data_IF_095212473755
#
_entry.id   IF_095212473755
#
_cell.length_a   1.000
_cell.length_b   1.000
_cell.length_c   1.000
_cell.angle_alpha   90.00
_cell.angle_beta   90.00
_cell.angle_gamma   90.00
#
_symmetry.space_group_name_H-M   'P 1'
#
loop_
_entity.id
_entity.type
_entity.pdbx_description
1 polymer ?
#
# COMPACT_ATOMS: atom_id res chain seq x y z
N UNK A 1 22.96 31.57 -60.06
CA UNK A 1 21.90 30.59 -59.33
C UNK A 1 22.50 30.67 -58.08
N UNK A 2 20.92 30.68 -57.23
CA UNK A 2 21.31 30.58 -55.59
C UNK A 2 20.27 29.63 -54.88
N UNK A 3 20.62 28.79 -54.63
CA UNK A 3 20.26 27.56 -54.13
C UNK A 3 19.33 27.71 -52.90
N UNK A 4 18.34 27.49 -52.91
CA UNK A 4 17.65 27.54 -51.06
C UNK A 4 17.42 26.20 -50.94
N UNK A 5 18.25 26.19 -49.81
CA UNK A 5 18.07 25.32 -48.66
C UNK A 5 17.07 24.75 -47.91
N UNK A 6 16.05 24.06 -48.31
CA UNK A 6 14.69 23.84 -47.35
C UNK A 6 15.51 22.80 -46.52
N UNK A 7 15.51 22.83 -45.25
CA UNK A 7 15.74 22.34 -44.26
C UNK A 7 14.51 21.88 -43.62
N UNK A 8 13.74 20.57 -44.14
CA UNK A 8 12.28 20.33 -43.52
C UNK A 8 13.02 19.37 -41.85
N UNK A 9 12.35 20.69 -41.20
CA UNK A 9 11.69 20.04 -39.66
C UNK A 9 11.18 18.47 -39.36
N UNK A 10 12.05 17.29 -39.19
CA UNK A 10 11.36 15.96 -39.21
C UNK A 10 10.79 16.34 -37.24
N UNK A 11 9.51 16.74 -36.77
CA UNK A 11 9.02 16.38 -35.66
C UNK A 11 9.15 15.35 -35.18
N UNK A 12 9.90 14.83 -34.36
CA UNK A 12 9.60 13.28 -33.77
C UNK A 12 8.97 13.19 -32.91
N UNK A 13 7.92 12.96 -32.71
CA UNK A 13 6.71 12.85 -31.93
C UNK A 13 6.90 11.93 -30.74
N UNK A 14 7.04 12.31 -29.82
CA UNK A 14 8.00 11.38 -28.76
C UNK A 14 6.44 10.96 -27.95
N UNK A 15 5.82 9.93 -28.44
CA UNK A 15 4.79 9.17 -27.46
C UNK A 15 4.82 8.98 -26.33
N UNK A 16 4.98 10.06 -25.48
CA UNK A 16 4.97 9.87 -24.01
C UNK A 16 4.35 8.88 -23.52
N UNK A 17 4.28 7.55 -23.20
CA UNK A 17 3.17 6.53 -22.65
C UNK A 17 3.41 6.85 -20.96
N UNK A 18 1.75 7.59 -20.56
CA UNK A 18 1.58 7.54 -19.79
C UNK A 18 1.59 6.12 -18.76
N UNK A 19 2.44 5.44 -19.04
CA UNK A 19 2.23 4.08 -17.80
C UNK A 19 1.95 4.51 -16.53
N UNK A 20 0.98 4.75 -16.09
CA UNK A 20 0.29 5.36 -14.61
C UNK A 20 1.02 4.72 -13.70
N UNK A 21 1.77 5.69 -12.35
CA UNK A 21 2.30 5.16 -11.85
C UNK A 21 2.23 4.16 -10.54
N UNK A 22 1.94 3.32 -10.79
CA UNK A 22 1.78 1.79 -9.87
C UNK A 22 2.70 2.41 -8.45
N UNK A 23 2.18 2.52 -7.45
CA UNK A 23 2.83 3.16 -6.09
C UNK A 23 3.66 1.66 -5.52
N UNK A 24 4.96 2.08 -5.73
CA UNK A 24 5.51 0.99 -5.04
C UNK A 24 5.70 0.75 -3.29
N UNK A 25 5.90 -0.66 -3.62
CA UNK A 25 6.14 -1.27 -2.39
C UNK A 25 7.08 -0.36 -1.56
N UNK A 26 6.93 -1.18 -0.06
CA UNK A 26 7.73 -0.29 0.90
C UNK A 26 8.79 -1.10 0.97
N UNK A 27 10.07 -0.46 0.76
CA UNK A 27 11.54 -1.02 1.19
C UNK A 27 11.59 -1.86 2.31
N UNK A 28 12.12 -3.54 2.84
CA UNK A 28 12.16 -3.37 3.98
C UNK A 28 13.54 -3.02 4.67
N UNK A 29 14.07 -2.46 3.85
CA UNK A 29 15.29 -1.97 4.76
C UNK A 29 14.81 -0.32 5.61
N UNK A 30 13.67 -0.27 5.04
CA UNK A 30 12.92 1.15 5.99
C UNK A 30 12.25 0.84 7.02
N UNK A 31 11.39 -0.25 7.26
CA UNK A 31 10.73 -0.92 7.78
C UNK A 31 11.02 -0.66 9.28
N UNK A 32 10.42 0.00 9.93
CA UNK A 32 10.90 -0.32 11.39
C UNK A 32 10.47 -1.31 12.38
N UNK A 33 8.94 -2.09 11.68
CA UNK A 33 8.37 -3.07 12.25
C UNK A 33 7.56 -1.89 13.43
N UNK A 34 5.99 -2.30 13.91
CA UNK A 34 4.88 -2.15 14.18
C UNK A 34 5.48 -2.03 16.21
N UNK A 35 6.30 -2.57 16.54
CA UNK A 35 7.14 -2.41 18.06
C UNK A 35 7.51 -1.41 18.01
N UNK A 36 8.14 -0.53 16.92
CA UNK A 36 9.02 0.71 17.20
C UNK A 36 7.61 1.97 17.49
N UNK A 37 6.21 1.68 16.56
CA UNK A 37 5.32 2.53 17.14
C UNK A 37 4.65 2.06 18.16
N UNK A 38 4.43 0.92 19.05
CA UNK A 38 3.75 0.85 20.29
C UNK A 38 4.60 0.90 21.38
N UNK A 39 5.62 1.76 21.07
CA UNK A 39 6.49 2.38 22.12
C UNK A 39 5.58 4.01 22.59
N UNK A 40 5.15 4.52 22.05
CA UNK A 40 4.08 5.43 21.99
C UNK A 40 2.89 5.36 21.58
N UNK A 41 2.45 4.67 20.49
CA UNK A 41 1.18 4.77 20.19
C UNK A 41 0.37 3.48 20.69
N UNK A 42 0.42 3.51 21.73
CA UNK A 42 -0.51 2.39 22.81
C UNK A 42 -1.93 2.00 22.64
N UNK A 43 -2.38 2.91 22.51
CA UNK A 43 -3.98 2.98 21.91
C UNK A 43 -3.78 2.01 20.68
N UNK A 44 -3.73 3.05 19.94
CA UNK A 44 -3.76 2.63 18.42
C UNK A 44 -3.13 1.27 17.97
N UNK A 45 -1.95 0.82 18.75
CA UNK A 45 -1.32 -0.74 18.56
C UNK A 45 -2.68 -1.52 19.05
N UNK A 46 -3.45 -1.22 20.42
CA UNK A 46 -4.37 -2.03 20.95
C UNK A 46 -5.69 -2.09 19.93
N UNK A 47 -5.79 -1.04 19.09
CA UNK A 47 -7.23 -1.33 18.25
C UNK A 47 -6.68 -1.98 16.95
N UNK A 48 -5.10 -1.81 16.39
CA UNK A 48 -4.84 -2.30 15.54
C UNK A 48 -4.91 -4.54 15.84
N UNK A 49 -4.40 -4.55 16.80
CA UNK A 49 -4.85 -5.60 17.36
C UNK A 49 -5.51 -6.64 17.11
N UNK A 50 -6.81 -5.97 16.90
CA UNK A 50 -8.47 -6.59 16.94
C UNK A 50 -8.53 -6.16 15.38
N UNK A 51 -7.77 -5.81 14.60
CA UNK A 51 -8.54 -6.26 13.07
C UNK A 51 -8.03 -7.26 12.20
N UNK A 52 -8.66 -7.10 11.19
CA UNK A 52 -8.67 -8.47 10.21
C UNK A 52 -6.94 -8.53 9.93
N UNK A 53 -6.45 -6.70 9.46
CA UNK A 53 -4.97 -6.67 8.96
C UNK A 53 -3.91 -7.67 10.33
N UNK A 54 -4.18 -6.94 11.28
CA UNK A 54 -3.42 -7.87 12.11
C UNK A 54 -3.43 -9.34 12.05
N UNK A 55 -5.02 -9.79 12.17
CA UNK A 55 -5.06 -11.43 12.74
C UNK A 55 -5.25 -12.16 11.16
N UNK A 56 -5.34 -11.37 9.90
CA UNK A 56 -4.25 -12.49 8.85
C UNK A 56 -2.85 -12.58 8.98
N UNK A 57 -1.94 -12.19 9.79
CA UNK A 57 -0.63 -12.94 9.80
C UNK A 57 -0.66 -14.41 10.09
N UNK A 58 -1.63 -14.79 10.67
CA UNK A 58 -1.78 -16.34 11.06
C UNK A 58 -3.04 -16.92 10.50
N UNK A 59 -3.87 -15.82 9.69
CA UNK A 59 -5.31 -16.54 9.17
C UNK A 59 -4.83 -16.68 7.63
N UNK A 60 -4.15 -16.37 7.04
CA UNK A 60 -4.58 -15.83 5.33
C UNK A 60 -3.77 -17.31 5.35
N UNK A 61 -2.97 -17.90 5.42
CA UNK A 61 -2.11 -19.29 5.02
C UNK A 61 -2.97 -20.45 5.54
N UNK A 62 -3.97 -20.05 6.13
CA UNK A 62 -4.94 -20.95 6.67
C UNK A 62 -6.13 -21.54 5.95
N UNK A 63 -6.43 -20.45 4.90
CA UNK A 63 -7.77 -19.94 4.59
C UNK A 63 -7.75 -20.72 3.24
N UNK A 64 -8.72 -21.55 2.57
CA UNK A 64 -8.74 -22.43 1.53
C UNK A 64 -8.69 -22.01 0.23
N UNK A 65 -9.46 -20.69 0.50
CA UNK A 65 -9.48 -19.54 -0.58
C UNK A 65 -7.87 -19.20 -1.11
N UNK A 66 -7.32 -19.03 -0.57
CA UNK A 66 -6.28 -17.90 -0.41
C UNK A 66 -4.90 -19.40 -0.80
N UNK A 67 -4.55 -20.58 -0.84
CA UNK A 67 -4.57 -21.91 -0.95
C UNK A 67 -4.55 -22.22 -2.44
N UNK A 68 -5.72 -22.26 -2.92
CA UNK A 68 -6.62 -22.20 -4.13
C UNK A 68 -5.52 -21.29 -4.96
N UNK A 69 -5.77 -19.89 -4.78
CA UNK A 69 -5.09 -18.57 -5.42
C UNK A 69 -3.57 -18.56 -5.77
N UNK A 70 -2.95 -19.30 -4.43
CA UNK A 70 -1.58 -19.39 -4.38
C UNK A 70 -1.26 -20.36 -4.89
N UNK A 71 -1.75 -21.68 -5.40
CA UNK A 71 -1.54 -22.88 -6.49
C UNK A 71 -1.46 -22.52 -7.39
N UNK A 72 -2.73 -21.57 -8.10
CA UNK A 72 -2.62 -21.52 -9.13
C UNK A 72 -1.76 -19.99 -9.51
N UNK A 73 -1.57 -19.51 -8.63
CA UNK A 73 0.19 -18.84 -9.27
C UNK A 73 1.17 -19.14 -8.77
N UNK A 74 1.68 -20.28 -8.74
CA UNK A 74 2.74 -21.22 -8.28
C UNK A 74 3.37 -20.80 -6.79
N UNK A 75 2.87 -20.04 -6.08
CA UNK A 75 3.38 -19.48 -5.08
C UNK A 75 3.38 -20.21 -3.76
N UNK A 76 4.16 -21.62 -3.52
CA UNK A 76 4.91 -22.23 -2.99
C UNK A 76 4.70 -22.34 -1.14
N UNK A 77 4.41 -20.71 -1.02
CA UNK A 77 4.42 -20.63 0.07
C UNK A 77 3.58 -19.06 0.73
N UNK A 78 2.71 -18.62 0.69
CA UNK A 78 1.71 -17.50 0.95
C UNK A 78 2.71 -16.77 1.82
N UNK A 79 3.18 -17.06 2.97
CA UNK A 79 3.65 -16.20 3.84
C UNK A 79 5.33 -16.61 3.51
N UNK A 80 5.26 -16.13 2.56
CA UNK A 80 7.03 -15.78 1.98
C UNK A 80 7.19 -14.19 2.11
N UNK A 81 8.29 -13.23 1.81
CA UNK A 81 8.87 -12.15 1.55
C UNK A 81 8.94 -11.60 0.70
N UNK A 82 9.26 -12.72 -0.76
CA UNK A 82 9.49 -12.80 -2.23
C UNK A 82 8.04 -13.29 -3.10
N UNK A 83 6.86 -13.04 -1.73
CA UNK A 83 5.34 -13.59 -2.67
C UNK A 83 4.55 -12.57 -2.69
N UNK A 84 3.67 -12.48 -3.99
CA UNK A 84 2.98 -11.22 -4.31
C UNK A 84 1.82 -11.29 -3.02
N UNK A 85 1.56 -12.16 -2.56
CA UNK A 85 1.04 -11.90 -1.48
C UNK A 85 1.38 -11.30 -0.11
N UNK A 86 2.38 -10.93 -0.38
CA UNK A 86 3.02 -10.01 0.90
C UNK A 86 3.16 -8.66 0.81
N UNK A 87 3.00 -8.12 -0.34
CA UNK A 87 2.83 -6.80 -0.55
C UNK A 87 1.79 -6.11 -0.54
N UNK A 88 1.14 -6.75 -0.07
CA UNK A 88 -0.76 -6.28 0.44
C UNK A 88 -1.11 -6.85 1.97
N UNK A 89 -1.23 -8.34 1.88
CA UNK A 89 -1.12 -8.97 3.87
C UNK A 89 -0.31 -8.96 4.65
N UNK A 90 0.91 -8.30 4.35
CA UNK A 90 2.35 -8.76 5.73
C UNK A 90 3.08 -7.23 5.18
N UNK A 91 3.68 -7.93 6.68
CA UNK A 91 4.88 -6.20 6.50
C UNK A 91 6.07 -7.22 6.33
N UNK A 92 6.76 -7.01 5.39
CA UNK A 92 8.12 -7.55 5.63
C UNK A 92 9.26 -6.51 5.85
N UNK A 93 10.27 -6.94 6.80
CA UNK A 93 11.40 -5.90 7.11
C UNK A 93 12.56 -7.07 6.87
N UNK A 94 13.75 -6.41 6.65
CA UNK A 94 15.34 -6.48 6.20
C UNK A 94 15.85 -6.35 7.43
N UNK A 95 16.53 -7.88 8.12
CA UNK A 95 17.66 -8.07 8.91
C UNK A 95 18.76 -8.71 8.45
N UNK A 96 19.42 -8.38 8.66
CA UNK A 96 21.15 -8.12 7.98
C UNK A 96 20.69 -8.56 6.15
N UNK A 97 21.67 -9.58 5.78
CA UNK A 97 21.58 -9.87 4.61
C UNK A 97 19.95 -10.62 4.43
N UNK A 98 19.05 -10.61 5.31
CA UNK A 98 17.73 -11.80 4.94
C UNK A 98 16.71 -11.04 5.20
N UNK A 99 15.56 -10.62 4.44
CA UNK A 99 13.95 -10.32 4.72
C UNK A 99 13.18 -11.25 5.72
N UNK A 100 12.36 -10.57 6.11
CA UNK A 100 11.36 -11.95 7.11
C UNK A 100 9.91 -11.36 7.28
N UNK A 101 8.67 -11.95 7.04
CA UNK A 101 7.80 -11.02 7.45
C UNK A 101 7.16 -11.34 8.85
N UNK A 102 7.17 -9.70 9.52
CA UNK A 102 7.53 -9.93 10.66
C UNK A 102 6.24 -9.63 11.04
N UNK A 103 4.71 -9.39 10.74
CA UNK A 103 3.40 -9.25 10.72
C UNK A 103 2.86 -9.30 9.31
N UNK A 104 1.17 -8.92 9.96
CA UNK A 104 0.42 -9.00 8.48
C UNK A 104 0.10 -7.41 8.39
N UNK A 105 -0.66 -6.81 7.73
CA UNK A 105 -0.54 -5.38 7.30
C UNK A 105 -0.53 -4.42 8.84
N UNK A 106 0.15 -3.30 8.62
CA UNK A 106 0.70 -3.07 10.16
C UNK A 106 0.64 -1.27 10.06
N UNK A 107 1.34 -0.76 10.92
CA UNK A 107 1.13 0.38 11.08
C UNK A 107 2.07 1.16 9.93
N UNK A 108 2.91 1.25 9.54
CA UNK A 108 3.38 1.19 8.54
C UNK A 108 3.47 0.88 6.97
N UNK A 109 2.54 -0.21 6.99
CA UNK A 109 1.86 -0.31 5.36
C UNK A 109 0.97 0.58 5.02
N UNK A 110 0.00 1.56 5.93
CA UNK A 110 -0.79 2.52 5.85
C UNK A 110 0.13 4.41 6.08
N UNK A 111 1.04 4.17 6.61
CA UNK A 111 2.12 5.35 6.94
C UNK A 111 3.09 5.28 6.42
N UNK A 112 3.80 4.36 5.62
CA UNK A 112 5.15 4.10 5.16
C UNK A 112 5.93 3.88 5.81
N UNK A 113 7.31 3.56 5.57
CA UNK A 113 8.10 2.79 6.09
C UNK A 113 9.30 3.73 7.12
N UNK A 114 8.60 3.48 8.18
CA UNK A 114 9.02 4.86 9.48
C UNK A 114 11.06 5.43 9.68
N UNK A 115 11.46 4.37 8.92
CA UNK A 115 13.23 4.24 9.64
C UNK A 115 13.63 6.16 9.12
N UNK A 116 12.98 6.78 7.80
CA UNK A 116 13.62 8.53 7.68
C UNK A 116 12.74 9.31 8.25
N UNK A 117 11.65 8.80 9.18
CA UNK A 117 11.22 9.38 9.90
C UNK A 117 10.63 9.65 11.09
N UNK A 118 10.83 8.76 11.89
CA UNK A 118 10.67 8.03 12.74
C UNK A 118 11.11 9.22 14.08
N UNK A 119 12.74 9.68 13.93
CA UNK A 119 13.55 10.09 14.96
C UNK A 119 13.04 12.08 14.52
N UNK A 120 12.20 12.04 13.84
CA UNK A 120 11.19 13.78 13.95
C UNK A 120 9.86 13.29 14.17
N UNK A 121 9.36 12.37 14.00
CA UNK A 121 7.66 11.79 13.90
C UNK A 121 7.40 12.75 15.36
N UNK A 122 8.19 13.59 16.43
CA UNK A 122 7.64 14.07 17.90
C UNK A 122 7.62 15.48 17.86
N UNK A 123 9.01 15.61 16.28
CA UNK A 123 9.17 17.42 16.39
C UNK A 123 8.56 17.79 16.26
N UNK A 124 7.95 19.04 16.96
CA UNK A 124 7.22 20.35 16.43
C UNK A 124 7.68 20.87 14.89
N UNK A 125 7.16 20.80 14.05
CA UNK A 125 7.41 21.31 12.24
C UNK A 125 8.22 20.37 11.72
N UNK A 126 8.28 18.58 12.18
CA UNK A 126 9.32 17.81 11.44
C UNK A 126 8.65 17.62 10.27
N UNK A 127 9.67 17.14 9.03
CA UNK A 127 8.87 17.58 7.65
C UNK A 127 8.85 15.74 7.67
N UNK A 128 7.79 15.07 8.16
CA UNK A 128 7.97 13.86 8.16
C UNK A 128 7.24 13.29 6.76
N UNK A 129 6.09 13.71 6.06
CA UNK A 129 5.99 13.70 4.84
C UNK A 129 6.97 13.85 3.44
N UNK A 130 7.78 14.82 3.94
CA UNK A 130 9.17 14.54 3.06
C UNK A 130 10.31 13.40 3.39
N UNK A 131 9.88 12.70 4.22
CA UNK A 131 10.86 11.35 4.48
C UNK A 131 9.93 10.18 4.33
N UNK A 132 8.73 10.28 3.25
CA UNK A 132 7.88 9.15 3.07
C UNK A 132 7.32 9.01 4.20
N UNK A 133 6.80 9.49 5.65
CA UNK A 133 5.55 9.45 6.15
C UNK A 133 4.17 9.85 5.52
N UNK A 134 3.26 9.09 5.10
CA UNK A 134 1.91 8.86 4.99
C UNK A 134 1.23 9.00 6.32
N UNK A 135 0.35 10.74 5.72
CA UNK A 135 -0.25 11.67 7.00
C UNK A 135 -1.10 10.78 7.76
N UNK A 136 -0.93 11.33 9.32
CA UNK A 136 -1.84 10.35 10.19
C UNK A 136 -3.57 11.06 10.34
N UNK A 137 -3.99 12.16 8.96
CA UNK A 137 -5.05 11.82 9.02
C UNK A 137 -5.32 11.37 7.89
N UNK A 138 -4.80 9.96 7.65
CA UNK A 138 -5.19 9.04 6.73
C UNK A 138 -5.47 9.04 5.19
N UNK A 139 -5.06 9.79 4.90
CA UNK A 139 -5.13 9.64 3.40
C UNK A 139 -5.23 8.18 2.35
N UNK A 140 -6.20 8.22 1.66
CA UNK A 140 -6.51 7.59 1.07
C UNK A 140 -5.63 6.66 0.52
N UNK A 141 -4.79 7.68 -0.44
CA UNK A 141 -3.31 6.43 -0.91
C UNK A 141 -2.54 5.60 0.13
N UNK A 142 -2.73 5.80 1.77
CA UNK A 142 -2.30 4.94 2.46
C UNK A 142 -2.98 3.12 2.40
N UNK A 143 -4.30 3.08 1.86
CA UNK A 143 -5.23 2.04 1.56
C UNK A 143 -5.19 1.90 0.22
N UNK A 144 -5.81 2.76 -0.88
CA UNK A 144 -5.55 1.80 -1.77
C UNK A 144 -4.20 1.72 -3.03
N UNK A 145 -3.47 1.66 -1.95
CA UNK A 145 -1.86 0.55 -2.44
C UNK A 145 -2.37 -0.90 -2.03
N UNK A 146 -3.31 -1.21 -0.96
CA UNK A 146 -4.13 -2.75 -1.31
C UNK A 146 -5.31 -2.85 -1.68
N UNK A 147 -6.09 -1.80 -1.62
CA UNK A 147 -7.83 -1.74 -2.00
C UNK A 147 -8.48 -1.46 -3.18
N UNK A 148 -7.61 -0.68 -3.81
CA UNK A 148 -7.76 -0.16 -5.18
C UNK A 148 -7.04 -1.31 -6.56
N UNK A 149 -5.90 -2.30 -5.55
CA UNK A 149 -4.54 -2.68 -6.08
C UNK A 149 -3.33 -1.89 -6.39
N UNK A 150 -3.09 -0.34 -6.14
CA UNK A 150 -1.93 0.42 -6.71
C UNK A 150 -0.66 -0.51 -6.47
N UNK A 151 -0.89 -1.51 -5.75
CA UNK A 151 0.61 -1.92 -5.57
C UNK A 151 0.72 -3.60 -5.91
N UNK A 152 -0.58 -4.12 -6.59
CA UNK A 152 -0.78 -5.47 -6.61
C UNK A 152 0.27 -6.24 -8.43
N UNK A 153 1.24 -6.85 -8.04
CA UNK A 153 2.14 -6.68 -8.98
C UNK A 153 1.86 -7.49 -10.73
N UNK A 154 0.82 -8.44 -10.49
CA UNK A 154 0.08 -8.32 -11.54
C UNK A 154 -1.74 -8.18 -11.49
N UNK A 155 -2.16 -7.45 -11.64
CA UNK A 155 -3.45 -7.21 -11.05
C UNK A 155 -3.86 -8.05 -11.51
N UNK A 156 -4.06 -8.47 -13.10
CA UNK A 156 -4.96 -9.33 -14.08
C UNK A 156 -4.25 -10.94 -13.48
N UNK A 157 -3.34 -11.43 -13.32
CA UNK A 157 -3.27 -12.81 -13.05
C UNK A 157 -3.51 -12.96 -11.38
N UNK A 158 -3.40 -12.31 -10.73
CA UNK A 158 -4.21 -12.01 -9.21
C UNK A 158 -6.22 -11.85 -9.66
N UNK A 159 -6.63 -11.49 -10.21
CA UNK A 159 -8.03 -11.98 -10.41
C UNK A 159 -7.98 -13.06 -11.29
N UNK A 160 -7.50 -13.60 -12.24
CA UNK A 160 -7.32 -14.80 -13.26
C UNK A 160 -7.08 -15.91 -11.99
N UNK A 161 -6.55 -15.70 -11.15
CA UNK A 161 -6.28 -16.77 -10.20
C UNK A 161 -7.52 -16.94 -9.08
N UNK A 162 -8.32 -16.33 -8.93
CA UNK A 162 -9.37 -16.06 -7.87
C UNK A 162 -9.81 -15.45 -7.03
N UNK A 163 -8.47 -14.28 -6.80
CA UNK A 163 -8.29 -13.29 -5.55
C UNK A 163 -9.60 -12.49 -5.68
N UNK A 164 -10.32 -12.17 -4.82
CA UNK A 164 -11.17 -11.16 -4.69
C UNK A 164 -11.43 -10.04 -5.32
N UNK A 165 -12.70 -9.33 -5.81
CA UNK A 165 -12.46 -8.35 -6.74
C UNK A 165 -12.00 -6.98 -5.91
N UNK A 166 -11.18 -5.94 -6.13
CA UNK A 166 -10.70 -5.27 -5.27
C UNK A 166 -11.88 -3.78 -5.19
N UNK A 167 -12.51 -3.89 -5.92
CA UNK A 167 -13.98 -3.59 -5.91
C UNK A 167 -14.67 -3.68 -5.30
N UNK A 168 -14.77 -4.90 -4.76
CA UNK A 168 -15.74 -5.67 -3.51
C UNK A 168 -15.37 -4.76 -2.26
N UNK A 169 -14.29 -3.83 -1.98
CA UNK A 169 -14.53 -2.93 -0.61
C UNK A 169 -14.79 -1.76 -0.57
N UNK A 170 -16.63 -2.43 -0.26
CA UNK A 170 -17.23 -1.14 0.43
C UNK A 170 -16.22 -0.14 1.41
N UNK A 171 -16.05 0.68 0.08
CA UNK A 171 -15.34 2.07 0.99
C UNK A 171 -15.95 2.91 1.94
N UNK A 172 -17.31 3.74 1.74
CA UNK A 172 -17.76 4.33 3.16
C UNK A 172 -17.87 4.09 3.86
N UNK A 173 -18.34 2.70 3.96
CA UNK A 173 -18.55 2.07 5.29
C UNK A 173 -17.48 0.92 5.85
N UNK A 174 -16.13 1.32 5.45
CA UNK A 174 -14.78 0.37 5.82
C UNK A 174 -14.25 1.43 6.20
N UNK A 175 -14.10 2.65 5.84
CA UNK A 175 -13.37 3.84 6.21
C UNK A 175 -13.97 4.12 7.59
N UNK A 176 -15.02 4.62 7.80
CA UNK A 176 -15.70 4.75 8.67
C UNK A 176 -15.24 3.54 10.38
N UNK A 177 -14.81 2.55 10.03
CA UNK A 177 -14.26 1.56 10.97
C UNK A 177 -12.84 1.85 11.58
N UNK A 178 -12.48 3.06 11.00
CA UNK A 178 -10.68 4.04 11.60
C UNK A 178 -11.61 5.13 12.27
N UNK A 179 -11.00 4.48 13.45
CA UNK A 179 -11.26 5.68 14.40
C UNK A 179 -9.72 6.44 14.65
N UNK A 180 -10.15 7.84 14.61
CA UNK A 180 -8.85 8.73 14.81
C UNK A 180 -8.41 9.17 15.73
N UNK A 181 -7.32 9.02 16.66
CA UNK A 181 -6.78 9.31 18.31
C UNK A 181 -6.84 11.12 18.45
N UNK A 182 -7.32 11.19 19.65
CA UNK A 182 -7.90 11.86 20.54
C UNK A 182 -9.12 12.48 19.94
N UNK A 183 -9.69 12.33 18.43
CA UNK A 183 -11.00 12.93 18.61
C UNK A 183 -12.73 11.69 18.93
N UNK A 184 -11.88 10.54 18.79
CA UNK A 184 -13.04 8.76 18.42
C UNK A 184 -13.64 9.26 17.47
N UNK A 185 -13.49 10.06 16.33
CA UNK A 185 -14.32 10.34 15.12
C UNK A 185 -14.20 9.54 14.05
N UNK A 186 -15.36 8.58 13.49
CA UNK A 186 -14.72 7.97 11.97
C UNK A 186 -14.17 8.85 11.16
N UNK A 187 -13.24 8.07 10.13
CA UNK A 187 -12.46 8.43 9.25
C UNK A 187 -13.63 9.23 8.17
N UNK A 188 -13.36 10.14 7.80
CA UNK A 188 -14.53 10.85 6.33
C UNK A 188 -13.32 11.06 5.56
N UNK A 189 -14.05 10.33 4.06
CA UNK A 189 -13.29 10.26 2.72
C UNK A 189 -13.45 12.02 2.33
N UNK A 190 -12.26 12.76 1.91
CA UNK A 190 -12.43 13.70 1.44
C UNK A 190 -13.04 13.74 -0.20
N UNK A 191 -13.40 15.04 -1.20
CA UNK A 191 -13.82 15.12 -1.91
C UNK A 191 -13.12 14.48 -3.18
N UNK A 192 -11.39 14.68 -2.60
CA UNK A 192 -10.67 13.99 -3.82
C UNK A 192 -10.45 12.24 -3.76
N UNK A 193 -10.45 12.32 -2.03
CA UNK A 193 -10.94 10.13 -1.87
C UNK A 193 -11.60 9.90 -2.80
N UNK A 194 -12.98 10.57 -2.13
CA UNK A 194 -14.10 9.75 -3.43
C UNK A 194 -13.87 9.97 -4.86
N UNK A 195 -13.58 10.91 -5.70
CA UNK A 195 -13.02 10.84 -6.68
C UNK A 195 -11.98 10.15 -7.09
N UNK A 196 -11.05 9.69 -6.17
CA UNK A 196 -10.12 8.73 -6.40
C UNK A 196 -10.69 7.43 -6.51
N UNK A 197 -11.31 7.49 -5.58
CA UNK A 197 -12.03 5.92 -5.59
C UNK A 197 -13.55 5.71 -6.89
N UNK A 198 -14.08 6.64 -7.12
CA UNK A 198 -14.56 6.78 -8.36
C UNK A 198 -14.33 6.66 -9.67
N UNK A 199 -12.80 7.25 -9.88
CA UNK A 199 -12.10 6.86 -11.19
C UNK A 199 -11.27 5.45 -11.12
N UNK A 200 -11.35 4.59 -10.01
CA UNK A 200 -10.92 3.43 -9.77
C UNK A 200 -12.03 2.74 -9.99
N UNK A 201 -13.49 2.33 -9.73
CA UNK A 201 -14.52 2.03 -9.20
C UNK A 201 -14.79 1.87 -11.15
N UNK A 202 -14.71 2.87 -11.90
CA UNK A 202 -15.36 3.05 -13.53
C UNK A 202 -14.00 1.85 -13.98
N UNK A 203 -12.93 1.46 -13.60
CA UNK A 203 -12.28 0.99 -14.29
C UNK A 203 -12.00 -0.97 -13.55
N UNK A 204 -13.16 -0.81 -12.81
CA UNK A 204 -12.73 -2.63 -12.10
C UNK A 204 -13.53 -3.60 -12.12
#
# INVERSE_FOLDING_TARGET
MTHKIVRTLSIASVLAVLCGAQAAPLDPSNVMGAKTCAACHKSETATWKKTKHYANFKKLSKNPQAKKIAKAMGVKRIRSPKADCAVCHYTVQRKGKKEKVISGTSCESCHGAAKNWIKIHSKKGGLTKAKGMIDGKMAISGCTRCHNGDNAPDRAALLKAGHPKFGDFKWPERVKQIQHFRTGAPQKLSPEDVKTIDAFMKKS
#
